data_IF_421104477911
#
_entry.id   IF_421104477911
#
_cell.length_a   1.000
_cell.length_b   1.000
_cell.length_c   1.000
_cell.angle_alpha   90.00
_cell.angle_beta   90.00
_cell.angle_gamma   90.00
#
_symmetry.space_group_name_H-M   'P 1'
#
loop_
_entity.id
_entity.type
_entity.pdbx_description
1 polymer ?
#
# COMPACT_ATOMS: atom_id res chain seq x y z
N UNK A 1 73.77 -6.24 -12.42
CA UNK A 1 73.52 -6.14 -10.89
C UNK A 1 72.72 -6.94 -10.72
N UNK A 2 72.48 -8.06 -10.08
CA UNK A 2 71.75 -8.80 -10.05
C UNK A 2 70.53 -8.71 -9.16
N UNK A 3 71.01 -7.75 -7.87
CA UNK A 3 70.32 -7.21 -6.89
C UNK A 3 69.02 -6.14 -7.66
N UNK A 4 69.48 -5.01 -8.16
CA UNK A 4 68.56 -4.24 -8.81
C UNK A 4 67.88 -4.83 -9.64
N UNK A 5 68.42 -5.65 -10.42
CA UNK A 5 67.23 -6.43 -11.47
C UNK A 5 65.85 -6.89 -10.47
N UNK A 6 66.17 -7.74 -9.38
CA UNK A 6 65.26 -7.51 -8.40
C UNK A 6 64.40 -7.12 -8.00
N UNK A 7 64.55 -5.82 -7.45
CA UNK A 7 64.19 -5.05 -6.82
C UNK A 7 62.78 -3.82 -7.95
N UNK A 8 63.98 -4.24 -9.31
CA UNK A 8 62.85 -3.49 -10.31
C UNK A 8 61.02 -4.63 -10.55
N UNK A 9 61.81 -5.39 -10.71
CA UNK A 9 60.73 -6.84 -10.92
C UNK A 9 59.41 -6.51 -9.90
N UNK A 10 59.89 -6.32 -8.68
CA UNK A 10 59.08 -6.58 -7.27
C UNK A 10 58.17 -5.07 -7.32
N UNK A 11 58.75 -4.00 -8.08
CA UNK A 11 58.39 -2.56 -8.14
C UNK A 11 57.17 -2.71 -8.97
N UNK A 12 57.71 -3.62 -10.18
CA UNK A 12 56.83 -3.38 -11.52
C UNK A 12 55.59 -4.53 -10.87
N UNK A 13 55.34 -5.72 -10.20
CA UNK A 13 55.00 -6.49 -9.91
C UNK A 13 53.98 -6.13 -8.97
N UNK A 14 53.84 -5.07 -8.19
CA UNK A 14 53.59 -4.26 -7.36
C UNK A 14 52.58 -3.16 -7.75
N UNK A 15 53.24 -2.81 -8.80
CA UNK A 15 52.01 -1.60 -9.93
C UNK A 15 51.12 -2.30 -10.61
N UNK A 16 51.46 -3.59 -11.02
CA UNK A 16 50.70 -4.54 -12.26
C UNK A 16 49.51 -4.51 -11.26
N UNK A 17 50.16 -5.19 -10.43
CA UNK A 17 48.89 -5.65 -9.11
C UNK A 17 48.00 -4.67 -8.13
N UNK A 18 48.70 -3.19 -8.25
CA UNK A 18 47.93 -2.08 -8.00
C UNK A 18 46.81 -1.50 -9.09
N UNK A 19 47.42 -1.45 -10.52
CA UNK A 19 46.33 -1.67 -11.69
C UNK A 19 45.15 -2.58 -12.01
N UNK A 20 45.30 -3.86 -11.67
CA UNK A 20 44.84 -4.88 -11.75
C UNK A 20 43.24 -4.54 -10.60
N UNK A 21 43.73 -4.21 -9.75
CA UNK A 21 43.13 -3.97 -8.56
C UNK A 21 41.77 -2.87 -8.60
N UNK A 22 42.62 -1.48 -9.34
CA UNK A 22 41.82 -0.18 -9.53
C UNK A 22 41.20 -0.40 -10.45
N UNK A 23 41.04 -1.48 -11.87
CA UNK A 23 40.94 -1.77 -13.15
C UNK A 23 39.29 -2.54 -12.30
N UNK A 24 39.80 -3.62 -11.70
CA UNK A 24 38.74 -4.35 -11.27
C UNK A 24 37.53 -3.57 -10.35
N UNK A 25 38.34 -2.83 -9.29
CA UNK A 25 37.41 -1.77 -8.77
C UNK A 25 36.23 -0.51 -9.30
N UNK A 26 37.21 0.05 -10.46
CA UNK A 26 36.29 0.54 -11.40
C UNK A 26 35.28 0.13 -12.07
N UNK A 27 35.93 -1.54 -12.43
CA UNK A 27 34.57 -2.09 -13.34
C UNK A 27 33.45 -2.28 -12.16
N UNK A 28 33.29 -2.88 -10.97
CA UNK A 28 32.63 -3.09 -10.11
C UNK A 28 31.78 -1.20 -10.07
N UNK A 29 31.99 -0.78 -9.83
CA UNK A 29 31.48 0.80 -9.40
C UNK A 29 30.93 0.73 -10.44
N UNK A 30 31.17 0.82 -11.66
CA UNK A 30 30.61 0.81 -13.07
C UNK A 30 29.25 0.03 -13.03
N UNK A 31 29.37 -1.41 -12.62
CA UNK A 31 28.49 -2.24 -12.69
C UNK A 31 27.63 -1.86 -11.70
N UNK A 32 27.55 -1.51 -10.42
CA UNK A 32 26.97 -1.03 -9.76
C UNK A 32 26.77 0.08 -9.98
N UNK A 33 26.57 0.86 -10.20
CA UNK A 33 26.07 2.59 -10.92
C UNK A 33 25.24 1.85 -12.10
N UNK A 34 25.49 1.01 -13.14
CA UNK A 34 24.43 0.98 -14.35
C UNK A 34 23.26 -0.45 -13.74
N UNK A 35 23.56 -1.10 -12.64
CA UNK A 35 22.52 -1.70 -11.82
C UNK A 35 21.85 -0.63 -10.87
N UNK A 36 22.07 0.24 -10.35
CA UNK A 36 21.50 0.93 -9.35
C UNK A 36 20.35 2.35 -10.83
N UNK A 37 21.07 2.33 -11.64
CA UNK A 37 20.54 3.17 -12.98
C UNK A 37 19.43 2.35 -13.54
N UNK A 38 19.56 0.69 -14.05
CA UNK A 38 18.31 0.12 -14.31
C UNK A 38 17.27 -0.17 -13.50
N UNK A 39 17.41 0.27 -12.27
CA UNK A 39 16.62 -0.37 -11.24
C UNK A 39 15.90 0.74 -11.36
N UNK A 40 16.75 2.13 -10.75
CA UNK A 40 15.78 3.55 -11.12
C UNK A 40 14.89 3.85 -12.03
N UNK A 41 15.56 3.58 -13.19
CA UNK A 41 14.90 3.27 -14.64
C UNK A 41 14.05 2.27 -15.10
N UNK A 42 13.53 1.29 -14.50
CA UNK A 42 12.84 -0.03 -14.58
C UNK A 42 10.93 1.17 -14.43
N UNK A 43 10.43 0.88 -15.40
CA UNK A 43 8.94 1.36 -15.77
C UNK A 43 7.91 0.24 -14.71
N UNK A 44 7.44 0.51 -14.09
CA UNK A 44 6.72 -0.13 -13.49
C UNK A 44 5.25 -0.33 -13.43
N UNK A 45 4.35 -0.88 -13.35
CA UNK A 45 2.95 -1.01 -13.00
C UNK A 45 2.70 -0.69 -11.58
N UNK A 46 2.07 0.34 -11.31
CA UNK A 46 1.49 0.60 -10.32
C UNK A 46 0.26 0.21 -9.66
N UNK A 47 -0.24 -0.50 -8.79
CA UNK A 47 -1.64 -0.59 -8.37
C UNK A 47 -1.85 0.66 -7.55
N UNK A 48 -2.91 1.68 -7.75
CA UNK A 48 -3.01 2.59 -6.49
C UNK A 48 -4.70 1.98 -6.29
N UNK A 49 -4.88 2.03 -4.89
CA UNK A 49 -6.29 1.49 -4.47
C UNK A 49 -6.63 2.68 -3.21
N UNK A 50 -8.07 2.66 -3.87
CA UNK A 50 -8.83 4.05 -3.07
C UNK A 50 -10.40 3.90 -2.84
N UNK A 51 -10.96 4.13 -1.96
CA UNK A 51 -12.36 3.70 -2.45
C UNK A 51 -13.42 4.85 -3.46
N UNK A 52 -12.98 5.79 -3.92
CA UNK A 52 -13.30 6.52 -4.83
C UNK A 52 -12.16 6.64 -6.35
N UNK A 53 -12.94 6.61 -7.07
CA UNK A 53 -12.59 6.73 -8.26
C UNK A 53 -12.96 8.22 -9.21
N UNK A 54 -12.74 8.99 -8.58
CA UNK A 54 -13.41 10.56 -8.32
C UNK A 54 -13.15 12.18 -7.21
N UNK A 55 -12.88 12.85 -7.47
CA UNK A 55 -12.61 13.87 -6.33
C UNK A 55 -13.45 14.04 -5.26
N UNK A 56 -13.60 13.32 -4.03
CA UNK A 56 -14.47 13.57 -2.75
C UNK A 56 -13.90 14.61 -1.86
N UNK A 57 -12.76 13.95 -1.66
CA UNK A 57 -11.82 15.02 -0.94
C UNK A 57 -10.33 14.79 -1.28
N UNK A 58 -9.08 15.03 0.24
CA UNK A 58 -8.07 14.99 0.41
C UNK A 58 -7.28 13.90 0.04
N UNK A 59 -7.88 12.64 0.39
CA UNK A 59 -7.27 11.24 0.11
C UNK A 59 -7.22 10.75 -0.96
N UNK A 60 -8.09 11.46 -2.14
CA UNK A 60 -8.62 11.26 -3.28
C UNK A 60 -7.43 11.76 -4.11
N UNK A 61 -7.56 13.36 -3.76
CA UNK A 61 -6.81 14.16 -4.36
C UNK A 61 -5.17 14.11 -4.37
N UNK A 62 -4.49 13.17 -3.05
CA UNK A 62 -3.04 12.95 -3.18
C UNK A 62 -2.84 11.59 -4.23
N UNK A 63 -4.19 10.50 -4.16
CA UNK A 63 -3.96 9.17 -4.56
C UNK A 63 -4.04 9.91 -6.43
N UNK A 64 -4.95 10.53 -7.02
CA UNK A 64 -4.80 10.82 -8.15
C UNK A 64 -3.67 11.78 -8.74
N UNK A 65 -2.70 12.89 -7.98
CA UNK A 65 -1.52 13.13 -7.97
C UNK A 65 -0.25 12.44 -7.94
N UNK A 66 -0.67 11.83 -6.84
CA UNK A 66 0.21 10.59 -7.25
C UNK A 66 0.43 9.41 -8.61
N UNK A 67 -0.91 9.22 -9.20
CA UNK A 67 -1.10 8.43 -10.27
C UNK A 67 -0.82 9.47 -11.46
N UNK A 68 -0.79 11.03 -11.47
CA UNK A 68 -0.22 11.45 -12.49
C UNK A 68 1.01 11.58 -12.46
N UNK A 69 1.26 11.99 -11.31
CA UNK A 69 3.12 11.85 -11.20
C UNK A 69 4.18 10.75 -11.79
N UNK A 70 3.39 9.58 -11.55
CA UNK A 70 3.32 8.46 -11.57
C UNK A 70 3.98 7.96 -13.37
N UNK A 71 3.11 8.69 -14.07
CA UNK A 71 2.44 8.62 -14.97
C UNK A 71 3.46 9.05 -16.11
N UNK A 72 3.42 10.55 -15.33
CA UNK A 72 4.44 11.38 -16.04
C UNK A 72 6.15 11.18 -16.62
N UNK A 73 6.62 10.52 -15.26
CA UNK A 73 7.14 9.35 -15.31
C UNK A 73 8.27 7.93 -15.61
N UNK A 74 6.75 7.85 -16.63
CA UNK A 74 6.64 6.91 -17.21
C UNK A 74 6.42 5.89 -16.73
N UNK A 75 5.68 5.72 -15.50
CA UNK A 75 5.21 4.18 -15.12
C UNK A 75 3.58 3.74 -15.76
N UNK A 76 3.29 3.05 -15.23
CA UNK A 76 2.10 2.72 -15.59
C UNK A 76 0.92 2.48 -14.51
N UNK A 77 -0.09 2.82 -13.97
CA UNK A 77 -1.09 3.36 -13.03
C UNK A 77 -2.41 2.24 -13.38
N UNK A 78 -2.76 1.85 -12.76
CA UNK A 78 -3.65 0.83 -12.59
C UNK A 78 -4.26 1.14 -11.17
N UNK A 79 -5.95 1.26 -11.51
CA UNK A 79 -6.59 1.79 -10.57
C UNK A 79 -7.55 0.60 -9.71
N UNK A 80 -7.98 0.97 -8.61
CA UNK A 80 -9.11 -0.36 -8.07
C UNK A 80 -9.43 0.47 -6.90
N UNK A 81 -10.98 0.39 -7.84
CA UNK A 81 -11.65 1.07 -6.59
C UNK A 81 -13.26 0.14 -6.31
N UNK A 82 -13.62 1.17 -6.09
CA UNK A 82 -15.67 0.61 -5.75
C UNK A 82 -16.23 1.32 -7.12
N UNK A 83 -17.39 0.63 -7.07
CA UNK A 83 -18.60 1.63 -8.20
C UNK A 83 -19.01 2.17 -7.22
N UNK A 84 -19.03 4.14 -7.97
CA UNK A 84 -19.97 4.82 -7.70
C UNK A 84 -20.19 5.39 -8.83
N UNK A 85 -21.68 6.06 -8.86
CA UNK A 85 -22.34 6.97 -10.14
C UNK A 85 -21.05 7.63 -10.68
N UNK A 86 -20.58 8.47 -9.52
CA UNK A 86 -19.76 9.50 -9.98
C UNK A 86 -18.42 9.46 -10.34
N UNK A 87 -18.03 8.20 -10.46
CA UNK A 87 -16.76 7.61 -11.02
C UNK A 87 -16.20 7.97 -12.33
N UNK A 88 -14.96 8.49 -12.45
CA UNK A 88 -14.54 8.98 -13.74
C UNK A 88 -14.61 7.61 -14.53
N UNK A 89 -14.67 7.78 -15.80
CA UNK A 89 -14.54 6.86 -16.81
C UNK A 89 -13.33 6.25 -16.56
N UNK A 90 -12.99 4.76 -16.58
CA UNK A 90 -11.83 4.08 -16.34
C UNK A 90 -11.67 2.92 -16.97
N UNK A 91 -10.84 2.13 -17.78
CA UNK A 91 -10.42 0.82 -18.25
C UNK A 91 -10.42 -0.11 -17.21
N UNK A 92 -10.67 -0.03 -15.77
CA UNK A 92 -10.20 -1.19 -15.05
C UNK A 92 -11.82 -1.27 -14.35
N UNK A 93 -12.77 -0.33 -14.37
CA UNK A 93 -14.42 -0.29 -13.82
C UNK A 93 -14.76 -2.19 -14.15
N UNK A 94 -14.16 -2.74 -14.84
CA UNK A 94 -14.55 -4.29 -15.02
C UNK A 94 -14.22 -4.88 -13.46
N UNK A 95 -12.92 -4.11 -12.95
CA UNK A 95 -12.97 -4.80 -11.80
C UNK A 95 -13.19 -4.30 -10.25
N UNK A 96 -14.42 -2.87 -10.40
CA UNK A 96 -14.42 -2.58 -9.37
C UNK A 96 -15.28 -3.30 -8.79
N UNK A 97 -15.28 -3.19 -7.53
CA UNK A 97 -16.66 -4.19 -6.81
C UNK A 97 -17.49 -3.57 -6.03
N UNK A 98 -18.85 -3.84 -5.97
CA UNK A 98 -20.05 -2.50 -6.02
C UNK A 98 -20.08 -2.17 -4.40
N UNK A 99 -20.17 -1.31 -4.35
CA UNK A 99 -20.26 -0.38 -2.79
C UNK A 99 -21.92 -0.65 -1.88
N UNK A 100 -21.09 -0.53 -0.89
CA UNK A 100 -22.21 -0.92 0.00
C UNK A 100 -23.70 0.32 -0.29
N UNK A 101 -24.00 1.37 -0.68
CA UNK A 101 -24.26 1.88 -0.87
C UNK A 101 -24.84 1.79 -2.25
N UNK A 102 -24.83 1.18 -3.10
CA UNK A 102 -25.71 0.69 -4.34
C UNK A 102 -26.45 -0.50 -4.32
N UNK A 103 -25.98 -1.16 -2.89
CA UNK A 103 -26.64 -2.41 -2.70
C UNK A 103 -28.43 -2.23 -2.48
N UNK A 104 -29.10 -3.09 -3.19
CA UNK A 104 -30.47 -3.02 -2.64
C UNK A 104 -31.20 -4.21 -2.42
N UNK A 105 -32.16 -4.32 -1.06
CA UNK A 105 -32.69 -5.44 -0.97
C UNK A 105 -33.07 -5.86 0.15
N UNK A 106 -33.86 -6.58 0.81
CA UNK A 106 -33.67 -6.90 2.29
C UNK A 106 -32.32 -7.71 3.04
N UNK A 107 -32.17 -8.70 2.07
CA UNK A 107 -30.58 -9.31 2.72
C UNK A 107 -29.58 -8.08 2.77
N UNK A 108 -29.40 -6.97 2.27
CA UNK A 108 -28.66 -5.91 2.59
C UNK A 108 -28.03 -5.92 3.59
N UNK A 109 -28.66 -5.95 4.71
CA UNK A 109 -28.33 -5.08 6.54
C UNK A 109 -27.09 -6.20 6.50
N UNK A 110 -27.29 -7.57 6.28
CA UNK A 110 -26.68 -8.60 6.54
C UNK A 110 -24.68 -8.64 6.03
N UNK A 111 -25.85 -8.77 4.71
CA UNK A 111 -24.59 -8.55 3.77
C UNK A 111 -23.97 -7.61 3.80
N UNK A 112 -23.87 -6.47 4.23
CA UNK A 112 -23.25 -5.11 4.33
C UNK A 112 -22.39 -5.11 5.99
N UNK A 113 -23.15 -5.99 6.45
CA UNK A 113 -22.20 -6.07 7.71
C UNK A 113 -21.22 -7.14 7.93
N UNK A 114 -21.62 -8.50 7.15
CA UNK A 114 -19.93 -9.36 6.40
C UNK A 114 -19.35 -8.59 6.15
N UNK A 115 -19.28 -7.99 4.83
CA UNK A 115 -18.41 -6.86 4.03
C UNK A 115 -18.09 -5.52 4.82
N UNK A 116 -18.30 -5.51 5.37
CA UNK A 116 -17.67 -4.42 6.41
C UNK A 116 -16.55 -4.60 7.29
N UNK A 117 -16.96 -6.12 7.37
CA UNK A 117 -15.05 -6.86 7.87
C UNK A 117 -14.54 -7.30 7.22
N UNK A 118 -14.83 -8.22 5.98
CA UNK A 118 -14.39 -8.63 4.72
C UNK A 118 -15.28 -8.90 3.63
N UNK A 119 -14.48 -8.15 2.59
CA UNK A 119 -15.21 -7.94 1.27
C UNK A 119 -15.08 -8.94 0.24
N UNK A 120 -15.65 -9.99 0.03
CA UNK A 120 -15.30 -11.13 -0.59
C UNK A 120 -15.27 -10.86 -1.93
N UNK A 121 -16.13 -9.79 -2.62
CA UNK A 121 -15.96 -9.65 -4.01
C UNK A 121 -14.88 -8.71 -4.47
N UNK A 122 -14.48 -7.81 -3.38
CA UNK A 122 -13.29 -7.36 -3.29
C UNK A 122 -11.99 -7.98 -3.55
N UNK A 123 -11.92 -9.26 -2.92
CA UNK A 123 -11.42 -10.29 -2.92
C UNK A 123 -10.99 -10.70 -4.32
N UNK A 124 -12.30 -11.22 -4.63
CA UNK A 124 -12.19 -11.80 -6.05
C UNK A 124 -12.02 -11.12 -7.40
N UNK A 125 -12.31 -9.61 -7.27
CA UNK A 125 -12.08 -8.86 -8.51
C UNK A 125 -10.45 -8.07 -8.20
N UNK A 126 -9.69 -8.11 -7.19
CA UNK A 126 -8.69 -7.80 -7.05
C UNK A 126 -7.58 -9.06 -7.81
N UNK A 127 -7.84 -9.94 -7.36
CA UNK A 127 -7.43 -11.25 -7.77
C UNK A 127 -7.60 -11.24 -9.29
N UNK A 128 -8.54 -11.42 -10.48
CA UNK A 128 -8.74 -11.24 -11.26
C UNK A 128 -7.73 -9.84 -12.24
N UNK A 129 -8.11 -8.75 -10.97
CA UNK A 129 -7.39 -7.64 -11.88
C UNK A 129 -5.37 -8.21 -11.46
N UNK A 130 -5.01 -8.63 -11.05
CA UNK A 130 -3.80 -8.94 -10.75
C UNK A 130 -3.36 -10.12 -11.86
N UNK A 131 -3.85 -11.11 -12.05
CA UNK A 131 -4.17 -12.02 -13.44
C UNK A 131 -3.68 -11.30 -14.64
N UNK A 132 -4.93 -10.13 -14.55
CA UNK A 132 -4.96 -9.49 -15.86
C UNK A 132 -3.96 -8.46 -15.83
N UNK A 133 -3.53 -7.54 -14.99
CA UNK A 133 -2.87 -6.35 -15.31
C UNK A 133 -1.21 -6.83 -14.84
N UNK A 134 -0.95 -7.36 -13.64
CA UNK A 134 0.25 -8.11 -13.20
C UNK A 134 0.65 -6.77 -12.88
N UNK A 135 0.32 -6.09 -11.73
CA UNK A 135 1.19 -4.79 -11.25
C UNK A 135 2.10 -5.39 -10.59
N UNK A 136 3.14 -4.26 -10.48
CA UNK A 136 4.37 -4.92 -9.60
C UNK A 136 4.74 -4.13 -8.38
N UNK A 137 4.03 -2.96 -8.00
CA UNK A 137 3.47 -2.78 -6.69
C UNK A 137 2.15 -2.60 -6.48
N UNK A 138 1.48 -2.67 -5.00
CA UNK A 138 0.24 -2.13 -4.74
C UNK A 138 0.82 -0.95 -3.97
N UNK A 139 -0.17 0.44 -3.85
CA UNK A 139 -0.12 1.14 -3.33
C UNK A 139 -1.11 1.72 -3.00
N UNK A 140 -1.60 1.42 -1.44
CA UNK A 140 -3.08 1.79 -0.74
C UNK A 140 -3.44 3.23 -0.45
N UNK A 141 -3.90 3.59 -1.01
CA UNK A 141 -4.62 4.99 -0.06
C UNK A 141 -5.70 4.91 0.76
N UNK A 142 -6.84 4.75 0.64
CA UNK A 142 -7.70 4.43 1.11
C UNK A 142 -8.64 3.12 1.07
N UNK A 143 -9.15 2.29 2.23
CA UNK A 143 -9.81 1.07 2.09
C UNK A 143 -10.76 0.80 3.46
N UNK A 144 -10.79 1.52 4.38
CA UNK A 144 -11.57 1.54 5.40
C UNK A 144 -12.94 1.30 5.22
N UNK A 145 -13.40 0.40 6.28
CA UNK A 145 -15.09 -0.02 6.01
C UNK A 145 -15.51 0.05 4.74
N UNK A 146 -15.17 0.29 3.57
CA UNK A 146 -15.57 -0.19 2.22
C UNK A 146 -15.05 -1.55 1.30
N UNK A 147 -13.34 -1.29 0.96
CA UNK A 147 -12.51 -2.48 0.38
C UNK A 147 -12.86 -3.58 1.66
N UNK A 148 -11.77 -3.10 2.59
CA UNK A 148 -11.58 -3.96 3.39
C UNK A 148 -10.26 -4.77 3.47
N UNK A 149 -9.58 -5.34 4.58
CA UNK A 149 -8.41 -5.94 4.07
C UNK A 149 -8.31 -7.49 3.60
N UNK A 150 -9.36 -7.50 3.29
CA UNK A 150 -9.75 -8.57 2.23
C UNK A 150 -8.98 -8.81 1.11
N UNK A 151 -8.60 -7.91 0.60
CA UNK A 151 -7.21 -7.63 -0.40
C UNK A 151 -6.31 -8.22 -0.01
N UNK A 152 -5.27 -8.26 1.36
CA UNK A 152 -4.55 -8.49 1.58
C UNK A 152 -4.12 -9.91 1.37
N UNK A 153 -4.71 -10.85 1.34
CA UNK A 153 -4.48 -12.19 1.41
C UNK A 153 -3.85 -12.72 -0.05
N UNK A 154 -4.59 -11.70 -1.04
CA UNK A 154 -4.59 -11.95 -2.42
C UNK A 154 -3.11 -11.70 -2.98
N UNK A 155 -2.95 -9.85 -2.53
CA UNK A 155 -1.48 -9.36 -2.79
C UNK A 155 -0.34 -10.26 -2.37
N UNK A 156 -0.70 -10.90 -1.12
CA UNK A 156 0.29 -11.30 -0.73
C UNK A 156 0.85 -13.19 -1.11
N UNK A 157 -0.39 -13.58 -2.01
CA UNK A 157 -0.51 -14.68 -2.74
C UNK A 157 0.54 -14.37 -4.00
N UNK A 158 0.24 -13.48 -4.62
CA UNK A 158 0.83 -13.09 -6.01
C UNK A 158 1.84 -12.35 -5.70
N UNK A 159 2.40 -12.13 -4.02
CA UNK A 159 3.95 -11.46 -3.69
C UNK A 159 4.03 -9.75 -4.48
N UNK A 160 2.72 -9.43 -4.52
CA UNK A 160 2.77 -7.79 -4.87
C UNK A 160 3.33 -6.92 -3.50
N UNK A 161 4.39 -6.31 -3.35
CA UNK A 161 5.11 -5.33 -2.41
C UNK A 161 3.52 -4.66 -1.85
N UNK A 162 3.47 -4.15 -0.63
CA UNK A 162 2.11 -2.76 -0.35
C UNK A 162 2.96 -1.88 0.18
N UNK A 163 2.47 -0.73 -0.58
CA UNK A 163 2.81 0.39 0.17
C UNK A 163 1.34 1.12 0.52
N UNK A 164 1.31 1.93 1.83
CA UNK A 164 0.56 2.16 2.53
C UNK A 164 0.10 3.48 2.96
N UNK A 165 -0.22 4.06 2.28
CA UNK A 165 -0.44 5.92 2.54
C UNK A 165 -1.46 6.44 3.48
N UNK A 166 -0.97 6.70 4.77
CA UNK A 166 -1.94 6.26 6.30
C UNK A 166 -2.73 8.20 5.98
N UNK A 167 -3.45 8.16 5.81
CA UNK A 167 -4.49 9.48 5.84
C UNK A 167 -5.28 9.89 7.08
N UNK A 168 -5.50 9.16 7.83
CA UNK A 168 -5.96 8.98 9.43
C UNK A 168 -5.67 7.85 9.84
N UNK A 169 -5.83 8.28 11.35
CA UNK A 169 -5.56 7.53 12.72
C UNK A 169 -6.22 6.10 12.43
N UNK A 170 -6.55 5.46 11.70
CA UNK A 170 -7.62 4.18 11.80
C UNK A 170 -6.44 3.21 12.12
N UNK A 171 -5.40 2.90 11.59
CA UNK A 171 -4.32 2.30 11.49
C UNK A 171 -4.29 1.56 13.39
N UNK A 172 -4.41 2.53 14.24
CA UNK A 172 -4.34 2.10 15.71
C UNK A 172 -5.55 2.65 16.19
N UNK A 173 -6.37 3.98 16.10
CA UNK A 173 -7.57 4.29 16.77
C UNK A 173 -8.85 3.92 16.06
N UNK A 174 -10.00 3.41 16.67
CA UNK A 174 -10.90 2.41 15.98
C UNK A 174 -11.83 3.54 15.49
N UNK A 175 -11.81 4.69 16.28
CA UNK A 175 -12.62 5.89 16.14
C UNK A 175 -12.04 6.63 15.21
N UNK A 176 -10.65 6.05 14.78
CA UNK A 176 -9.64 7.37 13.98
C UNK A 176 -9.01 8.55 14.32
N UNK A 177 -9.75 9.63 15.11
CA UNK A 177 -9.93 10.79 15.69
C UNK A 177 -8.76 11.09 16.83
N UNK A 178 -8.48 9.74 17.68
CA UNK A 178 -7.62 9.93 18.75
C UNK A 178 -8.54 10.89 20.21
N UNK A 179 -9.77 11.00 19.49
CA UNK A 179 -10.78 11.21 20.66
C UNK A 179 -11.83 10.62 21.31
N UNK A 180 -12.05 10.54 22.42
CA UNK A 180 -12.69 9.79 22.99
C UNK A 180 -14.76 10.23 23.10
N UNK A 181 -15.50 9.99 23.79
CA UNK A 181 -16.68 10.30 23.28
C UNK A 181 -17.35 11.53 24.14
N UNK A 182 -16.49 12.05 25.11
CA UNK A 182 -16.35 13.13 25.40
C UNK A 182 -15.76 14.60 23.96
N UNK A 183 -14.82 13.75 23.47
CA UNK A 183 -14.17 14.47 22.75
C UNK A 183 -12.57 15.41 23.25
N UNK A 184 -12.45 14.69 24.58
CA UNK A 184 -10.75 14.60 24.83
C UNK A 184 -10.10 14.46 23.84
N UNK A 185 -8.73 14.49 24.09
CA UNK A 185 -7.86 13.48 23.24
C UNK A 185 -7.17 12.52 24.24
N UNK A 186 -7.38 11.11 23.12
CA UNK A 186 -7.39 10.40 24.03
C UNK A 186 -6.50 8.88 22.93
N UNK A 187 -5.17 8.32 23.28
CA UNK A 187 -4.81 7.23 23.39
C UNK A 187 -4.64 6.06 24.51
N UNK A 188 -5.50 5.41 24.71
CA UNK A 188 -5.80 4.66 25.18
C UNK A 188 -6.05 3.11 24.60
N UNK A 189 -5.91 3.42 23.38
CA UNK A 189 -6.22 2.02 22.01
C UNK A 189 -4.83 1.73 22.10
N UNK A 190 -3.29 2.68 22.85
CA UNK A 190 -2.35 2.11 22.65
C UNK A 190 -2.04 0.27 23.17
N UNK A 191 -1.15 -0.17 22.72
CA UNK A 191 -1.38 -1.51 22.78
C UNK A 191 -2.02 -2.42 22.23
N UNK A 192 -3.03 -2.17 21.57
CA UNK A 192 -3.83 -2.95 20.94
C UNK A 192 -4.97 -3.31 21.90
N UNK A 193 -5.56 -1.92 23.02
CA UNK A 193 -6.67 -1.86 23.86
C UNK A 193 -7.73 -1.78 23.78
N UNK A 194 -8.44 -2.10 22.11
CA UNK A 194 -9.19 -1.64 21.12
C UNK A 194 -10.67 -1.44 21.73
N UNK A 195 -11.07 -2.53 22.96
CA UNK A 195 -11.91 -2.15 23.94
C UNK A 195 -12.32 -0.87 24.64
N UNK A 196 -11.46 -0.42 24.75
CA UNK A 196 -11.61 1.66 25.30
C UNK A 196 -12.28 1.96 24.70
N UNK A 197 -11.82 2.07 22.98
CA UNK A 197 -13.27 2.55 22.19
C UNK A 197 -14.54 2.35 22.59
N UNK A 198 -15.20 1.06 23.07
CA UNK A 198 -16.21 0.57 23.76
C UNK A 198 -16.62 1.62 24.97
N UNK A 199 -15.86 1.49 25.96
CA UNK A 199 -16.04 1.85 27.32
C UNK A 199 -16.00 3.61 27.32
N UNK A 200 -15.19 3.57 26.31
CA UNK A 200 -15.41 5.33 26.06
C UNK A 200 -16.07 5.79 25.07
N UNK A 201 -16.93 5.04 24.26
CA UNK A 201 -17.72 5.37 23.74
C UNK A 201 -17.68 6.51 22.16
N UNK A 202 -16.38 5.99 21.79
CA UNK A 202 -15.66 6.83 20.85
C UNK A 202 -16.30 7.56 19.86
N UNK A 203 -17.05 6.74 19.11
CA UNK A 203 -17.88 6.75 17.70
C UNK A 203 -18.93 7.17 17.68
N UNK A 204 -19.13 8.62 17.67
CA UNK A 204 -20.32 9.00 17.63
C UNK A 204 -21.33 8.97 18.97
N UNK A 205 -20.42 9.11 20.19
CA UNK A 205 -21.23 8.80 21.49
C UNK A 205 -21.86 7.51 21.18
N UNK A 206 -21.75 6.70 20.08
CA UNK A 206 -22.58 5.31 20.06
C UNK A 206 -22.06 4.02 20.70
N UNK A 207 -22.22 3.39 21.73
CA UNK A 207 -21.98 1.83 22.41
C UNK A 207 -21.32 1.07 21.22
N UNK A 208 -22.63 0.56 20.46
CA UNK A 208 -22.83 0.11 19.17
C UNK A 208 -21.79 0.14 18.73
N UNK A 209 -21.90 1.57 18.09
CA UNK A 209 -21.07 1.62 16.68
C UNK A 209 -19.81 1.56 17.48
N UNK A 210 -19.11 1.99 18.26
CA UNK A 210 -17.87 1.53 19.48
C UNK A 210 -17.58 0.82 19.08
N UNK A 211 -18.56 -0.74 19.77
CA UNK A 211 -18.25 -1.89 20.10
C UNK A 211 -17.86 -2.73 18.06
N UNK A 212 -18.72 -2.19 17.32
CA UNK A 212 -18.17 -2.84 15.80
C UNK A 212 -17.05 -2.35 15.44
N UNK A 213 -17.05 -0.63 15.60
CA UNK A 213 -15.58 -0.31 15.12
C UNK A 213 -14.55 -0.87 15.80
N UNK A 214 -14.02 -1.22 17.06
CA UNK A 214 -13.15 -1.97 18.39
C UNK A 214 -12.95 -3.58 17.71
N UNK A 215 -14.10 -3.87 17.38
CA UNK A 215 -14.25 -5.60 16.99
C UNK A 215 -13.89 -5.62 15.68
N UNK A 216 -14.20 -4.96 14.39
CA UNK A 216 -13.01 -4.68 13.84
C UNK A 216 -11.74 -3.83 13.25
N UNK A 217 -11.45 -3.75 14.23
CA UNK A 217 -9.84 -2.95 14.63
C UNK A 217 -9.34 -3.83 14.90
N UNK A 218 -9.72 -5.08 15.86
CA UNK A 218 -9.33 -6.48 16.50
C UNK A 218 -8.81 -7.30 15.14
N UNK A 219 -10.21 -7.66 14.06
CA UNK A 219 -10.28 -8.29 13.38
C UNK A 219 -8.95 -7.58 12.08
N UNK A 220 -9.38 -6.09 11.60
CA UNK A 220 -8.06 -5.45 10.88
C UNK A 220 -6.91 -6.04 11.38
N UNK A 221 -6.07 -6.01 12.52
CA UNK A 221 -4.95 -6.40 12.81
C UNK A 221 -4.51 -7.84 13.22
N UNK A 222 -5.27 -8.76 12.48
CA UNK A 222 -5.17 -10.23 12.40
C UNK A 222 -4.39 -10.20 10.69
N UNK A 223 -4.83 -8.85 9.86
CA UNK A 223 -3.87 -9.11 8.31
C UNK A 223 -2.98 -7.66 8.57
N UNK A 224 -2.45 -7.05 9.56
CA UNK A 224 -0.96 -6.58 9.86
C UNK A 224 0.07 -7.64 10.41
#
# INVERSE_FOLDING_TARGET
NISFRKELIKAWDKDMIYQERTVTMITLLMSYSLCISVILYRKMKVLLIDVYNYNKGGAETVCFNTGKLLEEHGHQVVYFTLKWEENNPSPYSKYFPESKETRKGPLKQVKNMVNYFYHFEAAKKMEQLIKDERPDIAHIHLMWGQITPSIFPVLRKYHIPILFTVHDYRIVCPAYTFRDGSGRICEDCKGKYFYKCFTHTCCKGSKVMSAVMAAEQYFRNAFF
#
